data_IF_231455343103
#
_entry.id   IF_231455343103
#
_cell.length_a   1.000
_cell.length_b   1.000
_cell.length_c   1.000
_cell.angle_alpha   90.00
_cell.angle_beta   90.00
_cell.angle_gamma   90.00
#
_symmetry.space_group_name_H-M   'P 1'
#
loop_
_entity.id
_entity.type
_entity.pdbx_description
1 polymer ?
#
# COMPACT_ATOMS: atom_id res chain seq x y z
N UNK A 1 -2.13 27.06 18.12
CA UNK A 1 -2.81 25.77 17.44
C UNK A 1 -2.57 24.73 18.53
N UNK A 2 -3.45 24.02 19.46
CA UNK A 2 -3.39 22.48 19.96
C UNK A 2 -3.08 21.69 18.52
N UNK A 3 -2.45 20.65 19.52
CA UNK A 3 -1.83 19.26 18.46
C UNK A 3 -3.41 18.98 18.68
N UNK A 4 -3.82 18.25 17.12
CA UNK A 4 -4.86 17.50 17.14
C UNK A 4 -4.87 16.09 18.54
N UNK A 5 -4.03 15.82 18.81
CA UNK A 5 -3.72 14.62 20.03
C UNK A 5 -4.32 15.18 21.50
N UNK A 6 -4.67 16.58 21.57
CA UNK A 6 -4.63 17.60 22.36
C UNK A 6 -6.20 17.19 22.22
N UNK A 7 -6.92 17.12 21.30
CA UNK A 7 -8.45 17.53 21.46
C UNK A 7 -9.34 16.62 21.39
N UNK A 8 -8.49 14.84 21.09
CA UNK A 8 -9.06 13.94 21.20
C UNK A 8 -8.73 12.76 22.23
N UNK A 9 -7.66 12.86 22.56
CA UNK A 9 -7.04 12.32 23.57
C UNK A 9 -6.69 10.49 23.00
N UNK A 10 -6.05 10.52 21.95
CA UNK A 10 -5.64 9.29 21.34
C UNK A 10 -4.84 9.61 20.98
N UNK A 11 -3.71 8.48 21.03
CA UNK A 11 -2.40 7.93 20.27
C UNK A 11 -3.34 7.74 18.69
N UNK A 12 -2.71 8.42 18.25
CA UNK A 12 -3.06 7.95 16.43
C UNK A 12 -2.20 7.06 16.20
N UNK A 13 -3.14 5.60 16.31
CA UNK A 13 -2.78 4.41 15.47
C UNK A 13 -3.91 4.21 14.25
N UNK A 14 -3.31 5.15 13.24
CA UNK A 14 -3.55 4.54 12.37
C UNK A 14 -3.90 3.11 11.59
N UNK A 15 -5.76 2.81 11.84
CA UNK A 15 -6.01 1.66 11.17
C UNK A 15 -6.04 1.03 9.56
N UNK A 16 -4.81 1.26 8.97
CA UNK A 16 -4.50 0.90 7.57
C UNK A 16 -4.78 -0.44 7.47
N UNK A 17 -4.51 -1.27 8.39
CA UNK A 17 -4.74 -2.47 8.34
C UNK A 17 -4.99 -3.70 9.05
N UNK A 18 -6.41 -3.16 9.26
CA UNK A 18 -7.21 -4.27 9.71
C UNK A 18 -8.64 -5.41 8.66
N UNK A 19 -8.38 -4.26 7.97
CA UNK A 19 -9.38 -5.42 7.07
C UNK A 19 -8.77 -6.46 6.20
N UNK A 20 -7.40 -6.01 5.59
CA UNK A 20 -6.53 -7.23 5.39
C UNK A 20 -5.98 -8.19 5.66
N UNK A 21 -6.57 -8.96 7.45
CA UNK A 21 -6.68 -9.81 8.27
C UNK A 21 -7.92 -11.03 7.71
N UNK A 22 -9.25 -9.94 7.80
CA UNK A 22 -10.93 -10.36 7.52
C UNK A 22 -10.60 -11.34 6.51
N UNK A 23 -10.04 -10.47 5.43
CA UNK A 23 -10.39 -10.61 3.95
C UNK A 23 -9.48 -12.07 4.10
N UNK A 24 -8.14 -11.92 4.32
CA UNK A 24 -7.11 -13.31 4.07
C UNK A 24 -7.86 -14.42 4.42
N UNK A 25 -8.54 -14.90 5.68
CA UNK A 25 -9.31 -15.52 5.93
C UNK A 25 -10.46 -16.08 5.16
N UNK A 26 -10.61 -15.39 4.80
CA UNK A 26 -12.16 -15.59 3.68
C UNK A 26 -11.58 -15.97 2.33
N UNK A 27 -10.61 -15.20 1.73
CA UNK A 27 -10.13 -15.79 0.87
C UNK A 27 -9.11 -16.98 0.41
N UNK A 28 -9.49 -17.49 -0.42
CA UNK A 28 -8.76 -18.84 -0.57
C UNK A 28 -7.34 -18.49 -1.12
N UNK A 29 -5.91 -19.86 -0.63
CA UNK A 29 -4.97 -19.27 -0.93
C UNK A 29 -4.90 -19.22 -2.66
N UNK A 30 -5.47 -19.40 -3.11
CA UNK A 30 -5.41 -19.63 -4.50
C UNK A 30 -5.64 -17.72 -5.53
N UNK A 31 -6.96 -17.42 -4.86
CA UNK A 31 -6.83 -15.70 -4.79
C UNK A 31 -5.88 -14.95 -4.54
N UNK A 32 -5.05 -15.69 -3.32
CA UNK A 32 -4.68 -15.06 -2.80
C UNK A 32 -3.03 -14.49 -3.76
N UNK A 33 -2.60 -15.51 -4.22
CA UNK A 33 -1.62 -15.79 -5.32
C UNK A 33 -1.92 -15.01 -6.65
N UNK A 34 -3.01 -15.18 -7.11
CA UNK A 34 -3.65 -14.11 -8.28
C UNK A 34 -3.18 -12.85 -7.99
N UNK A 35 -3.64 -12.39 -6.78
CA UNK A 35 -4.08 -11.07 -6.33
C UNK A 35 -2.38 -10.34 -6.23
N UNK A 36 -1.74 -11.26 -5.51
CA UNK A 36 -0.22 -11.15 -5.21
C UNK A 36 0.48 -10.95 -6.68
N UNK A 37 0.32 -11.85 -7.65
CA UNK A 37 0.52 -11.38 -9.27
C UNK A 37 0.55 -9.99 -9.40
N UNK A 38 -1.43 -9.81 -9.33
CA UNK A 38 -1.85 -8.72 -10.18
C UNK A 38 -0.96 -7.34 -9.81
N UNK A 39 -0.88 -7.55 -8.83
CA UNK A 39 -0.18 -6.54 -7.81
C UNK A 39 1.23 -6.31 -8.52
N UNK A 40 1.78 -7.30 -8.23
CA UNK A 40 3.29 -7.57 -9.13
C UNK A 40 3.43 -6.65 -9.97
N UNK A 41 2.26 -7.40 -11.14
CA UNK A 41 2.43 -6.69 -12.38
C UNK A 41 2.52 -5.14 -12.16
N UNK A 42 1.30 -4.48 -11.81
CA UNK A 42 1.02 -3.06 -11.38
C UNK A 42 2.37 -2.56 -10.83
N UNK A 43 2.92 -3.14 -9.63
CA UNK A 43 4.26 -2.34 -9.62
C UNK A 43 5.06 -2.18 -10.33
N UNK A 44 5.52 -3.75 -10.88
CA UNK A 44 6.48 -3.27 -12.45
C UNK A 44 5.99 -1.94 -13.17
N UNK A 45 5.03 -2.10 -13.91
CA UNK A 45 4.37 -1.05 -14.68
C UNK A 45 4.47 -0.18 -14.64
N UNK A 46 4.72 0.40 -12.94
CA UNK A 46 4.23 1.81 -12.13
C UNK A 46 6.12 2.23 -12.13
N UNK A 47 6.80 0.86 -12.05
CA UNK A 47 7.89 1.38 -11.48
C UNK A 47 9.35 2.03 -12.85
N UNK A 48 7.99 1.63 -14.45
CA UNK A 48 8.41 2.33 -15.77
C UNK A 48 8.84 3.62 -15.80
N UNK A 49 7.71 4.52 -15.35
CA UNK A 49 7.36 5.91 -15.68
C UNK A 49 8.30 6.28 -15.00
N UNK A 50 9.17 6.19 -13.44
CA UNK A 50 10.20 6.45 -12.49
C UNK A 50 11.72 6.48 -13.87
N UNK A 51 11.64 4.68 -14.03
CA UNK A 51 13.19 4.67 -14.38
C UNK A 51 13.40 5.22 -15.49
N UNK A 52 12.47 5.72 -16.60
CA UNK A 52 12.05 6.29 -17.89
C UNK A 52 12.77 8.05 -17.63
N UNK A 53 11.90 8.23 -16.21
CA UNK A 53 12.17 10.10 -15.90
C UNK A 53 13.61 10.23 -14.88
N UNK A 54 14.43 8.89 -14.22
CA UNK A 54 15.43 8.40 -13.71
C UNK A 54 16.55 9.09 -15.14
N UNK A 55 16.55 7.73 -16.13
CA UNK A 55 17.07 8.28 -17.07
C UNK A 55 17.39 9.39 -17.94
N UNK A 56 16.54 10.30 -17.78
CA UNK A 56 16.36 11.58 -18.43
C UNK A 56 16.73 12.60 -17.43
N UNK A 57 17.25 12.01 -16.46
CA UNK A 57 17.82 13.19 -15.28
C UNK A 57 19.61 12.82 -15.04
N UNK A 58 19.79 11.42 -15.39
CA UNK A 58 21.19 11.08 -15.34
C UNK A 58 21.93 11.16 -16.71
N UNK A 59 21.48 11.95 -17.45
CA UNK A 59 22.07 12.66 -19.04
C UNK A 59 22.70 13.94 -18.40
#
# INVERSE_FOLDING_TARGET
MAPFEALYGRKYRTPVIWDNIEDREVIGPDILTEMEQQVKMIHECLKEAPDRQKSYADL
#
